data_IF_191316758690
#
_entry.id   IF_191316758690
#
_cell.length_a   1.000
_cell.length_b   1.000
_cell.length_c   1.000
_cell.angle_alpha   90.00
_cell.angle_beta   90.00
_cell.angle_gamma   90.00
#
_symmetry.space_group_name_H-M   'P 1'
#
loop_
_entity.id
_entity.type
_entity.pdbx_description
1 polymer ?
#
# COMPACT_ATOMS: atom_id res chain seq x y z
N UNK A 1 8.82 8.78 -9.52
CA UNK A 1 7.94 9.67 -8.57
C UNK A 1 9.14 9.92 -7.45
N UNK A 2 8.91 10.56 -6.81
CA UNK A 2 9.77 10.79 -5.06
C UNK A 2 8.78 10.72 -4.42
N UNK A 3 8.37 9.39 -3.66
CA UNK A 3 6.76 9.74 -2.45
C UNK A 3 7.66 9.81 -1.31
N UNK A 4 7.05 10.66 -0.39
CA UNK A 4 7.30 11.21 0.59
C UNK A 4 6.32 10.89 2.09
N UNK A 5 6.24 10.87 3.28
CA UNK A 5 5.92 10.92 4.34
C UNK A 5 5.19 12.01 4.54
N UNK A 6 4.26 11.97 5.81
CA UNK A 6 4.33 13.20 6.36
C UNK A 6 3.55 13.07 7.56
N UNK A 7 3.82 11.94 8.41
CA UNK A 7 3.14 11.81 9.68
C UNK A 7 4.30 11.39 11.02
N UNK A 8 5.40 10.88 10.46
CA UNK A 8 6.50 10.24 11.15
C UNK A 8 7.39 10.35 11.02
N UNK A 9 8.95 10.29 11.36
CA UNK A 9 10.26 10.32 10.94
C UNK A 9 10.50 9.32 11.43
N UNK A 10 10.14 8.31 11.78
CA UNK A 10 10.32 6.49 11.84
C UNK A 10 9.11 5.42 11.01
N UNK A 11 8.19 5.73 10.29
CA UNK A 11 6.71 5.23 10.02
C UNK A 11 7.75 4.07 9.02
N UNK A 12 9.05 3.94 8.57
CA UNK A 12 8.80 2.85 7.42
C UNK A 12 8.59 2.92 6.27
N UNK A 13 8.50 4.33 5.71
CA UNK A 13 8.09 4.28 4.49
C UNK A 13 8.38 4.25 3.78
N UNK A 14 8.52 3.20 2.60
CA UNK A 14 9.44 2.91 1.61
C UNK A 14 9.99 1.78 1.88
N UNK A 15 9.45 0.85 3.03
CA UNK A 15 10.45 -0.52 3.30
C UNK A 15 10.02 -1.50 2.38
N UNK A 16 9.22 -1.27 1.74
CA UNK A 16 8.14 -2.35 0.59
C UNK A 16 7.66 -1.44 -0.22
N UNK A 17 8.10 -1.64 -1.52
CA UNK A 17 7.05 -0.98 -3.02
C UNK A 17 6.51 -1.85 -3.88
N UNK A 18 5.83 -2.09 -4.42
CA UNK A 18 5.42 -2.92 -5.69
C UNK A 18 4.72 -1.64 -6.74
N UNK A 19 4.78 -2.45 -7.81
CA UNK A 19 4.18 -1.83 -9.37
C UNK A 19 3.41 -2.92 -10.05
N UNK A 20 2.18 -2.25 -10.39
CA UNK A 20 1.51 -3.29 -11.08
C UNK A 20 0.29 -2.51 -11.73
N UNK A 21 -0.86 -3.30 -12.36
CA UNK A 21 -1.89 -2.25 -12.73
C UNK A 21 -3.31 -2.68 -11.99
N UNK A 22 -3.26 -1.78 -11.16
CA UNK A 22 -4.53 -2.34 -10.07
C UNK A 22 -5.70 -1.69 -10.89
N UNK A 23 -5.76 -0.57 -11.15
CA UNK A 23 -6.83 -0.21 -11.79
C UNK A 23 -7.17 -0.77 -12.93
N UNK A 24 -6.32 -1.13 -13.84
CA UNK A 24 -6.85 -2.20 -15.00
C UNK A 24 -6.80 -1.11 -16.21
N UNK A 25 -5.92 0.32 -15.95
CA UNK A 25 -5.84 1.19 -16.98
C UNK A 25 -4.75 1.19 -18.02
N UNK A 26 -3.79 0.06 -17.57
CA UNK A 26 -2.44 -0.54 -18.28
C UNK A 26 -1.85 0.15 -17.93
N UNK A 27 -1.58 0.97 -17.14
CA UNK A 27 -0.74 1.75 -16.28
C UNK A 27 0.18 1.54 -15.18
N UNK A 28 1.43 1.56 -15.09
CA UNK A 28 1.80 0.83 -13.64
C UNK A 28 1.55 2.09 -12.55
N UNK A 29 0.54 1.51 -11.81
CA UNK A 29 0.71 1.98 -10.35
C UNK A 29 1.52 1.78 -9.28
N UNK A 30 2.03 2.59 -8.62
CA UNK A 30 2.72 2.70 -7.47
C UNK A 30 2.53 2.32 -6.25
N UNK A 31 2.79 1.26 -4.94
CA UNK A 31 2.12 0.75 -4.03
C UNK A 31 3.32 0.68 -2.84
N UNK A 32 3.50 1.87 -1.93
CA UNK A 32 4.20 2.11 -0.99
C UNK A 32 4.04 1.89 0.20
N UNK A 33 4.82 0.59 0.85
CA UNK A 33 4.01 0.87 2.22
C UNK A 33 5.46 1.47 3.56
N UNK A 34 4.68 1.16 5.02
CA UNK A 34 4.85 2.05 5.73
C UNK A 34 4.50 1.04 7.33
N UNK A 35 5.56 0.44 7.48
CA UNK A 35 4.80 -0.44 8.53
C UNK A 35 4.63 -0.19 9.73
N UNK A 36 5.31 0.82 10.24
CA UNK A 36 5.58 1.31 11.54
C UNK A 36 4.28 2.69 11.50
N UNK A 37 3.84 2.77 10.20
CA UNK A 37 2.66 4.21 10.46
C UNK A 37 1.42 3.81 11.57
N UNK A 38 1.43 4.85 12.40
CA UNK A 38 -0.23 4.60 13.06
C UNK A 38 -1.20 5.21 12.24
N UNK A 39 -1.98 4.03 12.41
CA UNK A 39 -3.27 4.47 11.64
C UNK A 39 -4.21 4.82 12.73
N UNK A 40 -4.74 6.50 12.88
CA UNK A 40 -5.28 6.70 13.56
C UNK A 40 -4.69 7.39 15.42
N UNK A 41 -5.65 6.54 16.50
CA UNK A 41 -4.62 6.06 17.92
C UNK A 41 -3.83 4.77 17.22
N UNK A 42 -4.03 4.17 16.61
CA UNK A 42 -3.48 2.76 16.74
C UNK A 42 -1.96 2.67 16.55
N UNK A 43 -1.22 2.20 17.17
CA UNK A 43 -0.24 2.29 17.06
C UNK A 43 1.15 1.79 16.34
N UNK A 44 1.69 1.79 15.32
CA UNK A 44 2.46 0.65 14.75
C UNK A 44 1.79 -0.08 13.89
N UNK A 45 0.06 0.53 13.38
CA UNK A 45 -0.43 -0.72 12.77
C UNK A 45 -0.52 -0.91 11.22
N UNK A 46 0.45 0.08 10.48
CA UNK A 46 0.81 0.11 9.28
C UNK A 46 0.53 0.52 8.11
N UNK A 47 0.82 0.83 7.29
CA UNK A 47 -0.17 1.04 5.72
C UNK A 47 0.14 0.96 4.52
N UNK A 48 -0.54 0.83 3.10
CA UNK A 48 0.01 0.77 2.31
C UNK A 48 -0.73 1.89 1.61
N UNK A 49 0.13 2.61 0.43
CA UNK A 49 -0.51 3.70 0.15
C UNK A 49 -0.30 3.69 -1.44
N UNK A 50 -1.48 3.58 -2.44
CA UNK A 50 -1.50 3.50 -3.70
C UNK A 50 -1.70 4.82 -4.49
N UNK A 51 -0.69 4.95 -5.75
CA UNK A 51 -0.53 5.60 -6.38
C UNK A 51 -0.61 5.42 -7.96
N UNK A 52 -1.92 5.71 -8.21
CA UNK A 52 -2.56 5.27 -9.84
C UNK A 52 -1.88 6.11 -10.65
N UNK A 53 -0.79 4.79 -11.69
CA UNK A 53 0.06 5.44 -12.96
C UNK A 53 -0.71 6.31 -13.87
N UNK A 54 0.53 7.10 -14.44
CA UNK A 54 1.28 7.26 -14.92
C UNK A 54 1.90 8.22 -13.86
N UNK A 55 3.03 8.06 -12.66
CA UNK A 55 3.37 8.97 -11.35
C UNK A 55 4.65 9.36 -12.00
N UNK A 56 4.43 10.67 -11.81
CA UNK A 56 5.62 11.99 -12.10
C UNK A 56 5.49 12.69 -10.96
N UNK A 57 6.86 13.21 -10.93
CA UNK A 57 7.75 14.76 -9.84
C UNK A 57 7.27 13.88 -8.40
N UNK A 58 6.66 14.81 -7.21
CA UNK A 58 6.73 14.44 -5.97
C UNK A 58 5.33 13.98 -5.50
N UNK A 59 5.26 13.33 -4.49
CA UNK A 59 3.71 13.29 -3.85
C UNK A 59 4.47 13.02 -2.31
N UNK A 60 2.92 12.95 -1.51
CA UNK A 60 3.04 12.81 0.26
C UNK A 60 2.21 11.46 -0.34
N UNK A 61 2.19 11.10 0.98
CA UNK A 61 1.49 10.08 1.41
C UNK A 61 -0.11 9.97 1.98
N UNK A 62 -0.43 11.43 1.77
CA UNK A 62 -1.69 12.46 1.84
C UNK A 62 -2.29 12.19 0.13
N UNK A 63 -1.81 12.54 -0.82
CA UNK A 63 -2.03 12.48 -2.42
C UNK A 63 -2.38 11.05 -2.72
N UNK A 64 -2.13 10.12 -1.95
CA UNK A 64 -2.13 8.81 -2.61
C UNK A 64 -4.35 8.64 -2.87
N UNK A 65 -3.96 7.96 -4.40
CA UNK A 65 -5.34 7.72 -4.59
C UNK A 65 -5.95 6.72 -3.80
N UNK A 66 -5.48 5.61 -2.78
CA UNK A 66 -6.19 5.06 -1.94
C UNK A 66 -4.98 4.72 -0.76
N UNK A 67 -5.42 4.07 -0.05
CA UNK A 67 -4.39 3.34 1.30
C UNK A 67 -5.47 2.05 1.99
N UNK A 68 -4.47 0.96 2.18
CA UNK A 68 -4.93 0.02 3.12
C UNK A 68 -4.12 0.09 4.43
N UNK A 69 -4.83 -0.05 5.51
CA UNK A 69 -4.51 0.20 6.80
C UNK A 69 -4.33 -0.91 7.62
N UNK A 70 -3.51 -1.14 8.56
CA UNK A 70 -3.81 -1.95 9.58
C UNK A 70 -4.75 -1.82 10.46
N UNK A 71 -5.56 -2.45 11.22
CA UNK A 71 -6.39 -2.34 12.22
C UNK A 71 -5.85 -2.43 13.66
N UNK A 72 -4.94 -3.36 13.88
CA UNK A 72 -3.90 -3.40 15.51
C UNK A 72 -3.35 -3.00 15.20
N UNK A 73 -2.97 -2.46 16.82
CA UNK A 73 -1.82 -2.37 17.55
C UNK A 73 -0.52 -2.86 17.12
N UNK A 74 0.56 -2.48 16.99
CA UNK A 74 1.87 -3.10 16.54
C UNK A 74 1.37 -4.20 15.41
N UNK A 75 0.74 -4.11 14.42
CA UNK A 75 0.18 -5.14 13.26
C UNK A 75 1.27 -5.01 11.91
N UNK A 76 2.33 -3.98 11.84
CA UNK A 76 3.05 -4.20 11.11
C UNK A 76 2.64 -4.54 9.87
N UNK A 77 1.36 -3.80 9.22
CA UNK A 77 0.37 -4.39 7.69
C UNK A 77 2.28 -3.53 6.67
N UNK A 78 2.59 -4.39 5.36
CA UNK A 78 3.04 -3.72 4.44
C UNK A 78 4.69 -4.48 5.07
N UNK A 79 5.21 -5.25 5.74
CA UNK A 79 6.46 -5.52 5.65
C UNK A 79 6.61 -7.45 4.42
N UNK A 80 5.54 -7.19 3.91
CA UNK A 80 6.10 -8.22 3.18
C UNK A 80 4.35 -8.58 2.28
N UNK A 81 4.24 -9.01 1.16
CA UNK A 81 3.23 -9.13 -0.60
C UNK A 81 3.33 -9.36 -1.27
N UNK A 82 2.97 -9.46 -2.64
CA UNK A 82 3.07 -9.43 -3.81
C UNK A 82 1.51 -9.07 -4.98
N UNK A 83 2.01 -8.80 -6.16
CA UNK A 83 1.56 -7.79 -6.80
C UNK A 83 1.13 -8.82 -8.34
N UNK A 84 -0.61 -9.49 -8.36
CA UNK A 84 -0.32 -9.72 -9.88
C UNK A 84 -1.61 -10.04 -10.14
N UNK A 85 -2.48 -10.09 -11.30
CA UNK A 85 -3.45 -10.89 -11.37
C UNK A 85 -4.28 -12.30 -10.74
N UNK A 86 -5.18 -12.33 -9.57
CA UNK A 86 -4.81 -13.67 -9.11
C UNK A 86 -5.84 -14.25 -9.52
N UNK A 87 -6.56 -13.34 -9.61
CA UNK A 87 -8.56 -13.84 -10.40
C UNK A 87 -8.69 -13.81 -11.72
N UNK A 88 -7.77 -13.76 -12.43
CA UNK A 88 -7.77 -13.67 -14.43
C UNK A 88 -8.76 -12.78 -14.87
N UNK A 89 -8.87 -11.29 -13.98
CA UNK A 89 -10.08 -10.35 -14.88
C UNK A 89 -9.35 -9.10 -15.25
N UNK A 90 -7.92 -9.61 -15.43
CA UNK A 90 -7.27 -8.35 -16.43
C UNK A 90 -6.24 -7.30 -15.69
N UNK A 91 -6.97 -6.85 -14.37
CA UNK A 91 -6.07 -6.03 -13.75
C UNK A 91 -5.47 -6.70 -12.39
N UNK A 92 -4.15 -6.29 -12.05
CA UNK A 92 -3.58 -6.91 -11.06
C UNK A 92 -3.59 -6.55 -9.41
N UNK A 93 -4.02 -7.64 -8.70
CA UNK A 93 -4.40 -7.74 -7.47
C UNK A 93 -3.16 -7.55 -6.49
N UNK A 94 -3.81 -6.59 -5.29
CA UNK A 94 -2.77 -6.61 -3.93
C UNK A 94 -2.83 -7.38 -2.96
N UNK A 95 -1.55 -8.61 -2.65
CA UNK A 95 -2.18 -8.98 -1.15
C UNK A 95 -0.75 -8.59 -0.43
N UNK A 96 -1.25 -8.35 1.01
CA UNK A 96 -0.31 -7.57 1.92
C UNK A 96 -0.49 -8.43 3.75
N UNK A 97 0.22 -8.75 3.77
CA UNK A 97 0.93 -9.33 5.02
C UNK A 97 0.78 -8.00 6.06
N UNK A 98 -0.20 -8.33 7.20
CA UNK A 98 -0.06 -7.93 8.45
C UNK A 98 0.52 -8.97 9.49
N UNK A 99 1.77 -8.97 9.66
CA UNK A 99 2.15 -10.09 10.80
C UNK A 99 1.98 -9.86 12.05
N UNK A 100 1.54 -8.92 12.53
CA UNK A 100 1.02 -8.77 13.88
C UNK A 100 -0.15 -9.14 13.87
N UNK A 101 -0.91 -8.64 12.77
CA UNK A 101 -2.23 -8.86 12.90
C UNK A 101 -2.82 -10.77 12.88
N UNK A 102 -1.77 -11.27 12.46
CA UNK A 102 -1.70 -13.21 11.97
C UNK A 102 -2.93 -12.84 10.60
N UNK A 103 -2.71 -11.88 9.60
CA UNK A 103 -3.48 -11.87 8.37
C UNK A 103 -2.72 -10.52 6.99
N UNK A 104 -3.50 -11.44 6.29
CA UNK A 104 -3.17 -10.49 5.28
C UNK A 104 -4.52 -10.17 4.57
N UNK A 105 -4.56 -8.82 4.07
CA UNK A 105 -5.50 -8.47 3.17
C UNK A 105 -5.26 -8.42 1.58
N UNK A 106 -6.57 -8.38 1.09
CA UNK A 106 -6.44 -8.41 -0.39
C UNK A 106 -7.79 -7.28 -1.01
N UNK A 107 -6.73 -6.46 -1.59
CA UNK A 107 -6.79 -5.78 -2.47
C UNK A 107 -7.60 -6.62 -4.00
N UNK A 108 -8.62 -6.73 -4.74
CA UNK A 108 -9.21 -6.85 -5.81
C UNK A 108 -8.83 -5.82 -6.70
N UNK A 109 -8.27 -6.21 -7.85
CA UNK A 109 -7.84 -5.21 -9.10
C UNK A 109 -8.96 -4.92 -9.67
N UNK A 110 -9.39 -3.85 -10.45
CA UNK A 110 -10.28 -3.27 -11.79
C UNK A 110 -11.34 -3.18 -11.29
N UNK A 111 -11.35 -2.70 -10.14
CA UNK A 111 -12.67 -2.08 -9.43
C UNK A 111 -13.05 -0.56 -9.49
N UNK A 112 -12.84 0.23 -10.67
CA UNK A 112 -13.08 1.70 -10.96
C UNK A 112 -14.12 1.29 -12.08
#
# INVERSE_FOLDING_TARGET
AEICGVTQETDNLGEVAYGGDLNGDSYADVIVASSLVNVGSTADAGAAYVFFGPVSGSYFTTDADASLSGSTASGYMGLGGTIMDYDGDGADDLIIGAYGDAAAYVWRGGGL
#
